data_IF_338104248888
#
_entry.id   IF_338104248888
#
_cell.length_a   1.000
_cell.length_b   1.000
_cell.length_c   1.000
_cell.angle_alpha   90.00
_cell.angle_beta   90.00
_cell.angle_gamma   90.00
#
_symmetry.space_group_name_H-M   'P 1'
#
loop_
_entity.id
_entity.type
_entity.pdbx_description
1 polymer ?
#
# COMPACT_ATOMS: atom_id res chain seq x y z
N UNK A 1 25.26 -10.75 -1.79
CA UNK A 1 24.24 -11.03 -2.77
C UNK A 1 24.85 -10.99 -3.84
N UNK A 2 24.90 -9.33 -4.95
CA UNK A 2 25.55 -9.24 -6.25
C UNK A 2 26.99 -9.84 -6.50
N UNK A 3 28.08 -9.52 -5.65
CA UNK A 3 29.24 -10.24 -5.63
C UNK A 3 29.51 -11.80 -5.17
N UNK A 4 28.50 -12.30 -4.79
CA UNK A 4 28.68 -13.44 -4.58
C UNK A 4 27.78 -14.37 -5.67
N UNK A 5 26.98 -13.47 -6.19
CA UNK A 5 26.43 -14.01 -7.44
C UNK A 5 27.56 -14.54 -8.64
N UNK A 6 27.86 -13.31 -8.93
CA UNK A 6 29.13 -12.91 -9.97
C UNK A 6 30.38 -14.07 -9.41
N UNK A 7 30.70 -14.11 -8.47
CA UNK A 7 31.88 -15.30 -7.94
C UNK A 7 31.05 -16.72 -8.00
N UNK A 8 30.21 -16.98 -8.07
CA UNK A 8 29.86 -18.33 -8.07
C UNK A 8 29.90 -18.81 -9.65
N UNK A 9 29.01 -17.63 -10.59
CA UNK A 9 29.05 -17.71 -11.44
C UNK A 9 30.84 -18.45 -12.55
N UNK A 10 31.24 -17.11 -12.11
CA UNK A 10 33.10 -17.29 -12.55
C UNK A 10 33.43 -18.89 -11.95
N UNK A 11 32.96 -19.64 -10.63
CA UNK A 11 33.08 -20.38 -10.41
C UNK A 11 32.55 -21.57 -11.30
N UNK A 12 31.55 -21.66 -11.68
CA UNK A 12 30.90 -22.93 -12.75
C UNK A 12 31.11 -22.72 -13.89
N UNK A 13 31.82 -21.59 -14.60
CA UNK A 13 32.51 -21.32 -15.93
C UNK A 13 33.87 -22.30 -15.86
N UNK A 14 34.45 -21.52 -14.73
CA UNK A 14 36.13 -22.15 -14.35
C UNK A 14 35.97 -23.44 -14.12
N UNK A 15 34.84 -24.11 -13.40
CA UNK A 15 34.92 -25.73 -13.47
C UNK A 15 34.19 -26.65 -14.60
N UNK A 16 33.60 -25.71 -14.97
CA UNK A 16 33.02 -26.48 -16.49
C UNK A 16 33.86 -26.19 -17.64
N UNK A 17 34.83 -25.33 -17.75
CA UNK A 17 35.89 -25.31 -18.38
C UNK A 17 37.20 -26.74 -18.36
N UNK A 18 37.28 -26.95 -17.22
CA UNK A 18 38.79 -27.66 -16.22
C UNK A 18 38.00 -29.55 -16.31
N UNK A 19 36.58 -29.21 -16.51
CA UNK A 19 35.78 -31.02 -16.76
C UNK A 19 35.79 -31.20 -18.10
N UNK A 20 35.59 -30.18 -19.36
CA UNK A 20 35.70 -29.86 -20.47
C UNK A 20 37.03 -30.24 -21.06
N UNK A 21 38.17 -30.28 -20.33
CA UNK A 21 39.15 -30.00 -20.87
C UNK A 21 39.72 -30.96 -20.18
N UNK A 22 39.56 -31.58 -18.94
CA UNK A 22 40.01 -33.13 -18.52
C UNK A 22 39.13 -34.60 -19.72
N UNK A 23 38.02 -34.41 -19.78
CA UNK A 23 36.98 -35.06 -20.35
C UNK A 23 37.72 -35.27 -21.97
N UNK A 24 38.29 -33.94 -22.69
CA UNK A 24 38.98 -34.22 -24.03
C UNK A 24 40.45 -34.35 -23.88
N UNK A 25 41.51 -33.99 -22.94
CA UNK A 25 42.26 -34.05 -23.19
C UNK A 25 43.21 -35.46 -23.15
N UNK A 26 42.62 -36.16 -21.70
CA UNK A 26 42.30 -37.53 -21.15
C UNK A 26 41.49 -38.55 -21.49
N UNK A 27 41.22 -39.48 -22.34
CA UNK A 27 40.43 -40.12 -21.92
C UNK A 27 39.67 -40.63 -21.21
N UNK A 28 40.20 -41.21 -19.91
CA UNK A 28 40.09 -41.56 -19.09
C UNK A 28 39.46 -40.68 -18.09
N UNK A 29 37.80 -40.82 -17.91
CA UNK A 29 36.60 -39.99 -17.39
C UNK A 29 36.67 -40.50 -15.66
N UNK A 30 37.42 -41.39 -15.57
CA UNK A 30 37.47 -42.07 -13.86
C UNK A 30 38.80 -41.83 -13.04
N UNK A 31 39.08 -40.53 -13.72
CA UNK A 31 40.56 -40.23 -12.87
C UNK A 31 39.72 -39.20 -11.46
N UNK A 32 40.26 -39.23 -10.34
CA UNK A 32 40.20 -38.75 -9.25
C UNK A 32 40.12 -37.17 -9.72
N UNK A 33 40.85 -37.15 -10.04
CA UNK A 33 40.84 -35.08 -10.20
C UNK A 33 39.59 -34.69 -10.73
N UNK A 34 39.45 -36.02 -11.92
CA UNK A 34 38.34 -35.68 -13.03
C UNK A 34 36.59 -35.30 -11.84
N UNK A 35 36.77 -36.42 -11.25
CA UNK A 35 35.69 -36.49 -10.30
C UNK A 35 35.54 -35.74 -9.17
N UNK A 36 36.83 -34.60 -8.47
CA UNK A 36 36.75 -34.11 -7.52
C UNK A 36 36.60 -32.52 -8.93
N UNK A 37 36.66 -32.21 -10.09
CA UNK A 37 36.17 -31.39 -10.66
C UNK A 37 34.88 -31.32 -10.80
N UNK A 38 34.41 -32.53 -11.22
CA UNK A 38 32.93 -32.74 -10.79
C UNK A 38 31.98 -31.83 -10.18
N UNK A 39 32.55 -32.44 -8.63
CA UNK A 39 32.30 -32.10 -7.37
C UNK A 39 32.16 -30.62 -7.45
N UNK A 40 33.01 -30.14 -8.01
CA UNK A 40 33.46 -28.67 -7.30
C UNK A 40 32.28 -27.77 -8.68
N UNK A 41 32.46 -28.39 -9.65
CA UNK A 41 30.95 -27.82 -10.97
C UNK A 41 29.76 -27.97 -10.16
N UNK A 42 29.45 -29.17 -9.79
CA UNK A 42 28.04 -29.28 -9.17
C UNK A 42 27.98 -28.36 -7.56
N UNK A 43 28.65 -28.15 -7.03
CA UNK A 43 28.97 -27.16 -5.81
C UNK A 43 28.59 -26.10 -6.32
N UNK A 44 29.10 -25.12 -7.23
CA UNK A 44 29.59 -24.00 -7.59
C UNK A 44 27.59 -23.87 -8.55
N UNK A 45 27.10 -24.83 -9.22
CA UNK A 45 25.95 -24.49 -9.53
C UNK A 45 24.58 -24.60 -8.57
N UNK A 46 25.11 -25.18 -7.55
CA UNK A 46 23.81 -25.60 -6.50
C UNK A 46 24.09 -24.19 -5.42
N UNK A 47 25.59 -23.53 -5.23
CA UNK A 47 25.60 -22.15 -4.38
C UNK A 47 25.05 -21.05 -5.49
N UNK A 48 24.87 -20.82 -6.57
CA UNK A 48 24.85 -19.97 -7.66
C UNK A 48 23.23 -20.39 -7.62
N UNK A 49 22.48 -21.36 -7.76
CA UNK A 49 20.78 -21.41 -7.47
C UNK A 49 20.28 -20.88 -6.21
N UNK A 50 21.13 -21.35 -5.19
CA UNK A 50 20.56 -20.95 -3.49
C UNK A 50 20.87 -19.14 -3.32
N UNK A 51 21.94 -19.03 -4.20
CA UNK A 51 21.80 -16.86 -4.10
C UNK A 51 20.96 -16.04 -5.14
N UNK A 52 20.82 -16.77 -6.14
CA UNK A 52 19.33 -16.54 -7.15
C UNK A 52 17.90 -16.96 -6.19
N UNK A 53 17.82 -17.91 -5.23
CA UNK A 53 16.77 -18.28 -4.93
C UNK A 53 16.47 -17.21 -3.77
N UNK A 54 17.86 -16.30 -3.11
CA UNK A 54 18.08 -15.50 -2.20
C UNK A 54 17.42 -14.35 -2.29
N UNK A 55 17.69 -13.99 -4.07
CA UNK A 55 17.99 -12.51 -4.42
C UNK A 55 16.58 -12.44 -5.13
N UNK A 56 15.63 -13.47 -5.36
CA UNK A 56 14.40 -13.41 -5.61
C UNK A 56 13.45 -13.23 -4.82
N UNK A 57 13.52 -13.84 -3.58
CA UNK A 57 12.69 -13.68 -2.21
C UNK A 57 12.76 -12.16 -1.35
N UNK A 58 14.53 -11.87 -1.95
CA UNK A 58 14.38 -10.39 -1.53
C UNK A 58 13.88 -9.06 -2.57
N UNK A 59 13.80 -9.31 -3.89
CA UNK A 59 13.11 -8.75 -4.55
C UNK A 59 11.39 -8.74 -4.43
N UNK A 60 10.82 -10.33 -4.13
CA UNK A 60 9.64 -10.23 -3.71
C UNK A 60 9.16 -9.22 -2.45
N UNK A 61 10.45 -9.25 -1.30
CA UNK A 61 9.55 -8.78 -0.59
C UNK A 61 10.28 -7.04 -0.62
N UNK A 62 10.56 -6.62 -1.39
CA UNK A 62 10.93 -4.78 -1.58
C UNK A 62 9.46 -4.86 -2.27
N UNK A 63 8.88 -5.64 -3.29
CA UNK A 63 7.53 -5.30 -3.91
C UNK A 63 6.64 -5.08 -3.09
N UNK A 64 6.39 -5.79 -2.04
CA UNK A 64 5.15 -6.02 -1.16
C UNK A 64 5.26 -4.80 0.01
N UNK A 65 6.52 -3.82 0.03
CA UNK A 65 7.21 -3.09 1.03
C UNK A 65 6.33 -1.90 0.24
N UNK A 66 6.89 -1.77 -1.12
CA UNK A 66 6.56 -0.49 -2.10
C UNK A 66 4.62 -0.33 -1.94
N UNK A 67 3.92 -1.37 -2.17
CA UNK A 67 2.65 -1.69 -2.16
C UNK A 67 2.18 -1.44 -0.50
N UNK A 68 2.82 -1.73 0.29
CA UNK A 68 2.43 -1.23 1.35
C UNK A 68 2.76 0.30 1.91
N UNK A 69 3.67 0.85 1.00
CA UNK A 69 3.78 2.50 1.23
C UNK A 69 2.86 3.19 -0.01
N UNK A 70 2.72 2.82 -0.72
CA UNK A 70 1.12 3.07 -2.01
C UNK A 70 0.37 3.45 -1.33
N UNK A 71 -0.38 2.39 -0.84
CA UNK A 71 -1.40 1.98 0.34
C UNK A 71 -1.58 3.04 1.50
N UNK A 72 -0.52 3.13 1.97
CA UNK A 72 -0.65 3.95 3.14
C UNK A 72 -0.92 5.41 2.75
N UNK A 73 0.13 5.44 1.85
CA UNK A 73 0.04 7.29 1.28
C UNK A 73 -1.33 7.34 0.68
N UNK A 74 -2.31 6.33 -0.14
CA UNK A 74 -3.49 6.20 -0.45
C UNK A 74 -4.76 6.71 0.31
N UNK A 75 -4.24 5.86 1.37
CA UNK A 75 -4.96 6.15 2.79
C UNK A 75 -5.02 7.67 3.31
N UNK A 76 -4.02 7.76 3.46
CA UNK A 76 -3.62 9.18 3.46
C UNK A 76 -3.82 10.38 3.61
N UNK A 77 -4.59 10.00 1.96
CA UNK A 77 -4.58 10.98 0.70
C UNK A 77 -6.64 11.03 1.53
N UNK A 78 -6.98 9.69 1.08
CA UNK A 78 -8.51 9.82 1.34
C UNK A 78 -8.77 9.93 3.05
N UNK A 79 -8.05 9.93 3.63
CA UNK A 79 -7.91 10.69 5.08
C UNK A 79 -8.49 12.13 5.21
N UNK A 80 -7.45 13.04 4.43
CA UNK A 80 -7.39 14.33 4.65
C UNK A 80 -8.70 14.78 4.14
N UNK A 81 -9.10 14.09 2.54
CA UNK A 81 -9.95 14.49 1.95
C UNK A 81 -11.15 14.39 2.66
N UNK A 82 -11.80 12.79 3.38
CA UNK A 82 -12.72 13.14 4.30
C UNK A 82 -13.39 13.85 5.38
N UNK A 83 -11.77 14.21 6.19
CA UNK A 83 -11.74 15.79 7.20
C UNK A 83 -12.29 16.81 6.83
N UNK A 84 -11.75 17.12 5.18
CA UNK A 84 -12.08 18.25 4.78
C UNK A 84 -13.84 18.14 4.32
N UNK A 85 -14.13 17.25 3.81
CA UNK A 85 -15.83 16.74 3.37
C UNK A 85 -16.46 17.02 5.21
N UNK A 86 -15.86 16.50 5.94
CA UNK A 86 -16.63 16.54 7.37
C UNK A 86 -16.67 17.91 7.71
N UNK A 87 -15.75 18.53 7.83
CA UNK A 87 -15.69 20.06 8.23
C UNK A 87 -16.80 20.92 7.02
N UNK A 88 -17.14 20.75 6.03
CA UNK A 88 -17.75 21.51 5.35
C UNK A 88 -19.34 20.60 5.59
N UNK A 89 -19.59 19.53 6.15
CA UNK A 89 -20.55 18.98 6.22
C UNK A 89 -21.03 19.81 7.73
N UNK A 90 -19.96 19.43 8.01
CA UNK A 90 -20.14 20.34 9.94
C UNK A 90 -21.09 21.92 9.78
N UNK A 91 -20.38 22.84 8.74
CA UNK A 91 -20.48 24.12 8.38
C UNK A 91 -21.85 24.08 7.96
N UNK A 92 -22.69 23.19 6.79
CA UNK A 92 -23.55 22.78 6.61
C UNK A 92 -25.00 22.87 7.39
N UNK A 93 -24.51 21.75 8.28
CA UNK A 93 -25.53 21.38 9.15
C UNK A 93 -25.85 22.66 10.49
N UNK A 94 -24.72 23.42 10.82
CA UNK A 94 -24.94 24.29 11.56
C UNK A 94 -25.72 25.62 10.53
N UNK A 95 -25.39 25.83 9.61
CA UNK A 95 -26.49 26.76 9.08
C UNK A 95 -27.70 26.39 8.80
N UNK A 96 -28.35 25.02 8.52
CA UNK A 96 -29.41 24.49 8.94
C UNK A 96 -30.39 25.05 10.25
N UNK A 97 -29.10 24.88 10.82
CA UNK A 97 -30.10 24.66 12.50
C UNK A 97 -30.34 25.96 12.78
N UNK A 98 -29.11 27.10 12.52
CA UNK A 98 -29.91 28.77 12.20
C UNK A 98 -30.83 29.13 11.81
N UNK A 99 -31.22 28.71 10.35
CA UNK A 99 -32.10 28.71 9.69
C UNK A 99 -33.36 28.20 10.05
N UNK A 100 -33.51 26.80 11.26
CA UNK A 100 -34.58 26.27 11.73
C UNK A 100 -34.77 27.33 12.96
N UNK A 101 -34.18 28.14 14.01
CA UNK A 101 -33.55 28.84 14.56
C UNK A 101 -34.82 29.73 14.08
N UNK A 102 -34.34 30.87 13.32
CA UNK A 102 -35.08 31.68 12.36
C UNK A 102 -36.63 31.66 12.29
N UNK A 103 -36.50 30.25 11.49
CA UNK A 103 -38.54 29.91 10.82
C UNK A 103 -38.78 29.93 12.41
N UNK A 104 -38.40 29.13 13.26
CA UNK A 104 -39.28 28.90 14.66
C UNK A 104 -39.56 30.36 15.43
N UNK A 105 -38.46 31.56 15.09
CA UNK A 105 -38.80 32.62 15.97
C UNK A 105 -39.67 33.56 15.02
N UNK A 106 -39.83 33.09 13.61
CA UNK A 106 -40.65 33.73 12.74
C UNK A 106 -42.32 33.65 13.07
N UNK A 107 -41.97 32.41 12.75
CA UNK A 107 -43.43 31.33 13.32
C UNK A 107 -44.30 31.99 14.84
N UNK A 108 -43.52 31.71 16.18
CA UNK A 108 -43.48 32.19 17.16
C UNK A 108 -44.11 33.80 17.17
N UNK A 109 -43.64 34.48 16.20
CA UNK A 109 -44.54 35.85 16.35
C UNK A 109 -45.08 36.16 15.67
N UNK A 110 -45.26 35.07 14.33
CA UNK A 110 -46.47 35.16 13.46
C UNK A 110 -47.63 34.95 14.47
N UNK A 111 -47.53 33.84 15.14
CA UNK A 111 -48.64 33.19 15.86
C UNK A 111 -49.21 34.36 17.19
N UNK A 112 -48.19 34.73 17.48
CA UNK A 112 -47.92 36.27 18.58
C UNK A 112 -48.84 37.84 18.12
N UNK A 113 -48.67 37.81 16.55
CA UNK A 113 -49.35 38.98 16.17
C UNK A 113 -51.00 38.12 16.04
N UNK A 114 -51.31 36.91 15.64
CA UNK A 114 -52.33 36.31 15.60
C UNK A 114 -53.05 36.35 16.66
N UNK A 115 -52.74 35.92 17.69
CA UNK A 115 -53.13 35.97 19.78
C UNK A 115 -53.72 37.74 19.20
N UNK A 116 -52.75 38.55 19.41
CA UNK A 116 -53.19 39.53 19.21
C UNK A 116 -54.17 40.47 18.59
N UNK A 117 -54.10 40.20 17.48
CA UNK A 117 -55.23 40.34 16.52
C UNK A 117 -56.75 39.71 16.75
N UNK A 118 -56.93 38.17 17.46
CA UNK A 118 -57.71 37.90 17.95
C UNK A 118 -58.54 38.27 19.44
N UNK A 119 -57.23 38.71 20.31
CA UNK A 119 -57.92 39.33 21.45
C UNK A 119 -58.46 40.51 21.38
N UNK A 120 -57.85 41.64 20.42
CA UNK A 120 -58.63 42.89 19.88
C UNK A 120 -60.15 42.78 19.35
N UNK A 121 -60.45 41.78 18.37
CA UNK A 121 -61.40 41.43 17.75
C UNK A 121 -62.79 40.73 18.92
N UNK A 122 -62.12 39.78 19.97
CA UNK A 122 -62.69 39.62 21.12
C UNK A 122 -63.73 40.47 22.08
N UNK A 123 -62.23 41.68 22.82
CA UNK A 123 -62.76 42.40 23.36
C UNK A 123 -63.76 43.17 22.93
N UNK A 124 -63.46 43.54 21.37
CA UNK A 124 -64.69 44.46 21.25
C UNK A 124 -66.12 44.01 21.20
N UNK A 125 -66.55 42.90 20.81
CA UNK A 125 -67.52 42.11 20.77
C UNK A 125 -67.87 41.58 22.83
N UNK A 126 -67.35 42.70 22.78
CA UNK A 126 -68.29 42.23 24.94
C UNK A 126 -68.26 43.75 25.44
N UNK A 127 -68.83 44.59 24.36
CA UNK A 127 -69.16 46.02 25.25
C UNK A 127 -70.44 46.06 24.19
#
# INVERSE_FOLDING_TARGET
LSKEQKMHAANVVKFALKVWCMRHKNASGSSIQYIRAQRQLFQSIHSLHRVKQQQAKLVDRCIDHIDLLAIQRNTSVQTYESADQLKMMKVKVNNIEEKLIEMNTNMNNTINDIHKKLDMLLDKDSK
#
